data_IF_129707074990
#
_entry.id   IF_129707074990
#
_cell.length_a   1.000
_cell.length_b   1.000
_cell.length_c   1.000
_cell.angle_alpha   90.00
_cell.angle_beta   90.00
_cell.angle_gamma   90.00
#
_symmetry.space_group_name_H-M   'P 1'
#
loop_
_entity.id
_entity.type
_entity.pdbx_description
1 polymer ?
#
# COMPACT_ATOMS: atom_id res chain seq x y z
N UNK A 1 20.04 -11.06 25.86
CA UNK A 1 20.36 -10.25 24.46
C UNK A 1 22.22 -9.69 24.43
N UNK A 2 23.07 -10.62 23.52
CA UNK A 2 24.26 -10.73 23.51
C UNK A 2 24.67 -9.76 22.12
N UNK A 3 24.60 -8.55 22.37
CA UNK A 3 25.18 -7.37 21.41
C UNK A 3 26.51 -7.61 21.04
N UNK A 4 27.04 -8.00 19.85
CA UNK A 4 27.87 -8.28 19.30
C UNK A 4 28.82 -6.69 19.00
N UNK A 5 28.88 -5.82 20.02
CA UNK A 5 30.15 -4.40 19.73
C UNK A 5 31.19 -4.76 19.42
N UNK A 6 31.72 -5.09 18.68
CA UNK A 6 32.77 -5.07 18.36
C UNK A 6 34.12 -6.16 17.28
N UNK A 7 32.86 -6.36 16.59
CA UNK A 7 33.35 -6.89 15.01
C UNK A 7 32.85 -6.51 13.98
N UNK A 8 32.97 -5.39 14.22
CA UNK A 8 33.22 -4.55 12.97
C UNK A 8 34.73 -4.53 12.01
N UNK A 9 35.82 -5.59 12.35
CA UNK A 9 37.23 -5.74 11.73
C UNK A 9 37.18 -6.61 11.08
N UNK A 10 36.60 -7.55 11.47
CA UNK A 10 36.99 -9.31 11.26
C UNK A 10 36.47 -9.30 9.77
N UNK A 11 35.07 -9.13 9.87
CA UNK A 11 34.53 -8.91 8.39
C UNK A 11 34.01 -11.25 8.82
N UNK A 12 34.09 -11.71 9.58
CA UNK A 12 33.85 -13.50 9.65
C UNK A 12 32.64 -13.78 10.93
N UNK A 13 32.02 -13.24 11.53
CA UNK A 13 30.96 -13.39 12.25
C UNK A 13 29.87 -12.80 12.56
N UNK A 14 28.61 -12.91 11.80
CA UNK A 14 27.49 -12.44 11.92
C UNK A 14 26.82 -12.81 13.03
N UNK A 15 26.31 -12.46 14.30
CA UNK A 15 25.34 -13.02 15.04
C UNK A 15 24.07 -12.67 14.59
N UNK A 16 23.59 -13.63 14.30
CA UNK A 16 22.02 -13.37 13.52
C UNK A 16 21.20 -13.94 14.71
N UNK A 17 20.26 -13.34 15.49
CA UNK A 17 19.15 -13.53 16.36
C UNK A 17 17.91 -13.78 15.41
N UNK A 18 17.46 -14.75 15.36
CA UNK A 18 16.22 -14.95 14.36
C UNK A 18 14.87 -15.12 15.61
N UNK A 19 13.78 -14.80 15.08
CA UNK A 19 12.59 -15.25 15.85
C UNK A 19 12.65 -14.16 17.45
N UNK A 20 13.28 -13.47 17.84
CA UNK A 20 12.71 -12.51 18.72
C UNK A 20 11.67 -11.77 18.58
N UNK A 21 10.69 -12.16 19.32
CA UNK A 21 9.55 -11.39 19.28
C UNK A 21 9.11 -9.61 19.79
N UNK A 22 9.97 -8.99 18.95
CA UNK A 22 10.08 -7.41 19.17
C UNK A 22 9.44 -6.82 18.32
N UNK A 23 8.62 -7.61 17.50
CA UNK A 23 7.69 -6.75 16.45
C UNK A 23 6.18 -6.58 16.92
N UNK A 24 5.43 -5.20 16.68
CA UNK A 24 4.07 -4.61 16.74
C UNK A 24 3.96 -4.69 15.25
N UNK A 25 2.24 -4.94 15.59
CA UNK A 25 1.51 -4.63 14.14
C UNK A 25 -0.02 -4.01 14.72
N UNK A 26 -0.23 -3.11 14.34
CA UNK A 26 -1.77 -2.33 14.42
C UNK A 26 -2.58 -1.44 13.42
N UNK A 27 -3.62 -2.28 13.46
CA UNK A 27 -4.54 -1.96 11.96
C UNK A 27 -5.63 -1.49 12.32
N UNK A 28 -5.89 -0.55 12.40
CA UNK A 28 -7.15 0.36 12.59
C UNK A 28 -8.24 0.97 11.13
N UNK A 29 -9.81 0.12 11.32
CA UNK A 29 -9.74 0.47 9.67
C UNK A 29 -11.49 0.59 10.47
N UNK A 30 -11.97 2.04 9.39
CA UNK A 30 -13.67 2.33 9.29
C UNK A 30 -14.08 1.32 8.29
N UNK A 31 -14.76 0.55 8.13
CA UNK A 31 -15.75 -0.03 7.27
C UNK A 31 -17.08 0.44 7.17
N UNK A 32 -18.35 0.64 6.16
CA UNK A 32 -18.52 0.96 5.96
C UNK A 32 -19.42 0.46 5.21
N UNK A 33 -20.58 -0.39 4.83
CA UNK A 33 -21.33 -0.92 3.61
C UNK A 33 -22.59 -0.11 3.21
N UNK A 34 -23.43 0.09 2.34
CA UNK A 34 -24.83 0.28 1.77
C UNK A 34 -25.12 -0.75 1.08
N UNK A 35 -26.06 -1.04 1.14
CA UNK A 35 -26.92 -2.35 0.40
C UNK A 35 -28.13 -1.56 -0.52
N UNK A 36 -28.47 -1.35 -1.54
CA UNK A 36 -29.85 -0.93 -2.35
C UNK A 36 -30.36 -1.47 -3.13
N UNK A 37 -31.35 -1.65 -3.13
CA UNK A 37 -32.35 -2.68 -4.10
C UNK A 37 -33.61 -1.72 -4.68
N UNK A 38 -33.07 -1.01 -5.30
CA UNK A 38 -33.87 -0.03 -5.98
C UNK A 38 -35.19 -0.82 -7.23
N UNK A 39 -36.15 -0.09 -6.67
CA UNK A 39 -37.55 -0.92 -6.93
C UNK A 39 -37.57 -0.88 -8.75
N UNK A 40 -37.02 -0.28 -9.35
CA UNK A 40 -36.56 0.44 -11.07
C UNK A 40 -35.58 -0.40 -11.43
N UNK A 41 -35.17 -2.01 -11.07
CA UNK A 41 -34.19 -2.77 -11.87
C UNK A 41 -32.73 -2.67 -11.26
N UNK A 42 -32.34 -1.76 -10.44
CA UNK A 42 -31.03 -1.31 -9.93
C UNK A 42 -30.82 -2.13 -8.35
N UNK A 43 -29.83 -3.26 -8.44
CA UNK A 43 -29.42 -3.77 -7.19
C UNK A 43 -28.11 -2.67 -7.12
N UNK A 44 -27.82 -2.64 -6.22
CA UNK A 44 -26.26 -1.83 -5.96
C UNK A 44 -25.58 -2.20 -4.36
N UNK A 45 -24.54 -2.53 -4.45
CA UNK A 45 -23.96 -2.67 -3.25
C UNK A 45 -22.80 -2.22 -3.19
N UNK A 46 -22.18 -0.99 -2.17
CA UNK A 46 -21.30 -0.41 -2.46
C UNK A 46 -20.60 -0.59 -0.46
N UNK A 47 -19.22 -0.62 -0.73
CA UNK A 47 -18.39 -0.82 0.46
C UNK A 47 -17.55 -0.18 0.03
N UNK A 48 -16.91 0.72 1.49
CA UNK A 48 -15.86 1.58 1.81
C UNK A 48 -15.24 1.04 2.95
N UNK A 49 -13.84 1.32 2.84
CA UNK A 49 -13.13 1.01 3.84
C UNK A 49 -12.06 2.02 4.12
N UNK A 50 -11.64 2.60 4.99
CA UNK A 50 -10.68 3.71 5.12
C UNK A 50 -9.89 3.04 6.68
N UNK A 51 -8.69 2.87 6.48
CA UNK A 51 -7.97 2.44 7.19
C UNK A 51 -6.47 2.49 7.29
N UNK A 52 -5.89 2.58 8.26
CA UNK A 52 -4.66 2.30 8.62
C UNK A 52 -3.67 1.27 9.42
N UNK A 53 -2.45 0.71 8.63
CA UNK A 53 -1.97 -0.32 9.20
C UNK A 53 -0.47 0.34 9.56
N UNK A 54 0.01 0.24 10.63
CA UNK A 54 1.34 0.37 11.25
C UNK A 54 2.05 -0.70 11.61
N UNK A 55 3.43 -0.91 11.43
CA UNK A 55 4.00 -1.73 12.11
C UNK A 55 5.32 -1.50 12.25
N UNK A 56 6.55 -2.46 12.99
CA UNK A 56 7.74 -1.63 13.24
C UNK A 56 8.44 -3.30 12.39
N UNK A 57 8.32 -3.81 11.80
CA UNK A 57 9.03 -5.34 11.62
C UNK A 57 7.83 -5.81 10.50
N UNK A 58 8.96 -5.04 9.19
CA UNK A 58 7.90 -5.86 7.99
C UNK A 58 8.28 -7.63 7.80
N UNK A 59 7.80 -8.55 7.96
CA UNK A 59 7.97 -10.24 8.14
C UNK A 59 8.66 -10.54 6.56
N UNK A 60 9.79 -11.32 6.68
CA UNK A 60 10.37 -11.90 6.22
C UNK A 60 9.50 -13.15 4.87
N UNK A 61 8.66 -12.39 4.75
CA UNK A 61 7.03 -13.17 4.57
C UNK A 61 7.68 -13.37 2.42
N UNK A 62 7.52 -14.04 1.82
CA UNK A 62 7.28 -14.14 0.46
C UNK A 62 6.56 -13.64 -0.20
N UNK A 63 5.78 -13.09 0.81
CA UNK A 63 4.34 -12.29 -0.11
C UNK A 63 4.52 -11.35 0.02
N UNK A 64 5.50 -10.39 1.15
CA UNK A 64 5.21 -8.71 1.39
C UNK A 64 5.43 -8.34 0.12
N UNK A 65 4.80 -7.52 -0.09
CA UNK A 65 4.40 -7.00 -2.02
C UNK A 65 5.78 -5.99 -2.25
N UNK A 66 6.36 -5.34 -1.12
CA UNK A 66 7.66 -4.59 -1.65
C UNK A 66 9.23 -4.92 -0.94
N UNK A 67 9.05 -6.42 -0.70
CA UNK A 67 10.05 -6.87 -0.67
C UNK A 67 10.71 -7.27 1.03
N UNK A 68 11.44 -7.75 1.60
CA UNK A 68 12.14 -7.59 2.48
C UNK A 68 12.72 -6.75 3.46
N UNK A 69 12.27 -5.52 3.86
CA UNK A 69 13.04 -4.56 4.50
C UNK A 69 13.65 -5.26 6.08
N UNK A 70 14.70 -5.45 5.96
CA UNK A 70 15.16 -5.57 7.68
C UNK A 70 14.96 -4.51 7.83
N UNK A 71 15.03 -4.15 9.33
CA UNK A 71 15.59 -3.01 10.26
C UNK A 71 16.72 -2.09 9.96
N UNK A 72 16.67 -0.60 9.29
CA UNK A 72 18.17 0.04 9.00
C UNK A 72 18.93 -0.24 10.21
N UNK A 73 18.17 -0.25 11.85
CA UNK A 73 19.19 -0.33 12.70
C UNK A 73 18.32 -1.25 14.12
N UNK A 74 18.85 -2.62 13.92
CA UNK A 74 18.39 -3.39 14.78
C UNK A 74 18.76 -3.43 16.42
N UNK A 75 19.83 -2.12 16.63
CA UNK A 75 19.76 -1.60 18.00
C UNK A 75 18.52 -0.24 18.38
N UNK A 76 18.08 -0.24 17.72
CA UNK A 76 16.82 0.94 17.39
C UNK A 76 15.67 0.82 16.82
N UNK A 77 14.59 -0.51 17.12
CA UNK A 77 13.80 -0.63 16.46
C UNK A 77 12.39 0.07 16.78
N UNK A 78 12.87 1.42 17.51
CA UNK A 78 11.87 1.96 17.75
C UNK A 78 11.24 2.76 16.72
N UNK A 79 12.72 3.25 16.21
CA UNK A 79 12.55 3.63 14.31
C UNK A 79 12.49 3.69 13.37
N UNK A 80 11.86 2.36 13.26
CA UNK A 80 11.01 1.45 12.61
C UNK A 80 9.92 1.83 12.40
N UNK A 81 9.25 1.87 13.11
CA UNK A 81 7.41 2.77 13.13
C UNK A 81 7.44 3.32 12.09
N UNK A 82 7.05 2.57 11.44
CA UNK A 82 5.94 3.04 9.89
C UNK A 82 4.85 2.50 9.26
N UNK A 83 4.05 3.48 8.55
CA UNK A 83 2.98 2.58 7.79
C UNK A 83 3.79 1.04 6.92
N UNK A 84 2.96 0.06 6.96
CA UNK A 84 3.12 -1.39 6.54
C UNK A 84 3.00 -1.15 5.26
N UNK A 85 4.24 -1.51 4.23
CA UNK A 85 4.09 -1.57 2.98
C UNK A 85 2.93 -2.59 1.95
N UNK A 86 1.91 -2.62 2.90
CA UNK A 86 0.81 -3.26 2.03
C UNK A 86 -0.80 -2.34 2.75
N UNK A 87 -0.53 -0.91 3.13
CA UNK A 87 -1.45 -0.03 3.54
C UNK A 87 -1.78 0.42 2.49
N UNK A 88 -3.11 0.15 2.34
CA UNK A 88 -4.43 0.86 1.68
C UNK A 88 -5.11 1.57 2.18
N UNK A 89 -5.01 2.93 2.49
CA UNK A 89 -5.94 3.60 3.15
C UNK A 89 -6.97 3.68 3.16
N UNK A 90 -7.49 3.59 1.81
CA UNK A 90 -8.53 3.67 1.46
C UNK A 90 -9.00 2.70 0.05
N UNK A 91 -10.19 1.82 0.45
CA UNK A 91 -10.92 1.37 -0.73
C UNK A 91 -12.21 1.41 -0.72
N UNK A 92 -12.68 1.10 -2.04
CA UNK A 92 -13.93 1.82 -2.06
C UNK A 92 -14.40 0.17 -3.29
N UNK A 93 -15.09 -0.44 -3.44
CA UNK A 93 -15.68 -1.39 -3.87
C UNK A 93 -17.16 -0.89 -4.43
N UNK A 94 -17.80 -1.16 -5.75
CA UNK A 94 -18.93 -0.60 -6.26
C UNK A 94 -19.67 -1.65 -6.66
N UNK A 95 -20.28 -3.10 -6.51
CA UNK A 95 -20.80 -4.29 -6.64
C UNK A 95 -22.15 -3.48 -7.52
N UNK A 96 -22.85 -3.11 -9.19
CA UNK A 96 -24.24 -3.26 -9.55
C UNK A 96 -24.68 -4.15 -10.78
N UNK A 97 -26.05 -4.59 -10.80
CA UNK A 97 -27.02 -5.14 -11.50
C UNK A 97 -28.04 -4.54 -11.79
N UNK A 98 -27.77 -3.99 -12.69
CA UNK A 98 -28.84 -2.46 -13.72
C UNK A 98 -29.71 -3.24 -15.04
N UNK A 99 -30.74 -3.80 -14.58
CA UNK A 99 -32.11 -4.11 -15.77
C UNK A 99 -32.10 -2.56 -16.40
N UNK A 100 -32.00 -2.80 -17.73
CA UNK A 100 -32.15 -1.82 -18.77
C UNK A 100 -33.74 -1.92 -18.34
N UNK A 101 -34.55 -0.24 -18.38
CA UNK A 101 -36.08 0.26 -18.52
C UNK A 101 -36.79 0.01 -19.99
N UNK A 102 -35.62 -1.00 -20.98
CA UNK A 102 -36.40 -1.04 -22.25
C UNK A 102 -37.11 -2.29 -22.39
N UNK A 103 -37.96 -2.47 -23.22
CA UNK A 103 -38.66 -3.61 -23.84
C UNK A 103 -40.00 -3.54 -23.63
N UNK A 104 -40.95 -4.74 -24.01
CA UNK A 104 -42.56 -4.48 -23.36
C UNK A 104 -42.54 -4.34 -22.26
N UNK A 105 -43.93 -3.69 -21.75
CA UNK A 105 -43.52 -3.08 -20.16
C UNK A 105 -42.95 -2.59 -19.95
N UNK A 106 -41.82 -1.83 -19.70
CA UNK A 106 -41.22 -1.11 -19.93
C UNK A 106 -41.12 0.18 -20.08
N UNK A 107 -40.66 1.03 -19.19
CA UNK A 107 -40.62 2.66 -19.12
C UNK A 107 -40.40 3.02 -20.27
N UNK A 108 -39.50 2.29 -21.27
CA UNK A 108 -39.11 2.92 -22.96
C UNK A 108 -39.72 1.31 -23.41
N UNK A 109 -40.16 1.67 -24.59
CA UNK A 109 -40.34 0.64 -25.52
C UNK A 109 -41.78 -0.63 -25.15
N UNK A 110 -42.78 0.17 -24.36
CA UNK A 110 -43.61 -0.58 -24.23
C UNK A 110 -44.61 -1.21 -25.22
N UNK A 111 -45.14 -0.33 -26.25
CA UNK A 111 -45.42 -1.03 -27.62
C UNK A 111 -44.89 -1.56 -28.89
N UNK A 112 -43.42 -1.89 -27.90
CA UNK A 112 -42.64 -2.61 -29.23
C UNK A 112 -43.17 -3.96 -29.89
N UNK A 113 -42.76 -4.21 -31.11
CA UNK A 113 -42.80 -5.74 -31.64
C UNK A 113 -42.49 -6.43 -30.65
N UNK A 114 -42.90 -7.85 -30.97
CA UNK A 114 -42.14 -9.35 -30.64
C UNK A 114 -40.83 -9.19 -31.12
N UNK A 115 -40.37 -9.22 -32.38
CA UNK A 115 -39.07 -8.90 -32.80
C UNK A 115 -38.38 -8.33 -32.19
N UNK A 116 -38.57 -6.71 -31.95
CA UNK A 116 -38.11 -6.02 -31.93
C UNK A 116 -37.18 -5.95 -29.91
N UNK A 117 -38.62 -6.80 -29.15
CA UNK A 117 -38.66 -6.63 -27.82
C UNK A 117 -37.34 -8.00 -27.40
N UNK A 118 -37.37 -8.96 -28.90
CA UNK A 118 -36.57 -10.18 -28.65
C UNK A 118 -34.87 -9.67 -28.83
N UNK A 119 -34.83 -8.28 -29.44
CA UNK A 119 -33.39 -7.74 -29.99
C UNK A 119 -33.15 -6.55 -28.69
N UNK A 120 -34.18 -6.05 -28.26
CA UNK A 120 -34.04 -4.65 -27.80
C UNK A 120 -33.89 -4.81 -25.80
N UNK A 121 -35.20 -5.67 -25.63
CA UNK A 121 -35.76 -5.95 -24.44
C UNK A 121 -34.78 -6.77 -23.72
N UNK A 122 -34.88 -6.82 -22.20
CA UNK A 122 -34.06 -7.61 -21.38
C UNK A 122 -33.07 -7.56 -21.36
N UNK A 123 -32.24 -6.56 -21.41
CA UNK A 123 -30.72 -6.32 -21.12
C UNK A 123 -30.50 -6.06 -19.69
N UNK A 124 -29.23 -6.37 -19.64
CA UNK A 124 -28.85 -6.27 -18.14
C UNK A 124 -27.22 -6.01 -18.08
N UNK A 125 -27.30 -4.81 -17.37
CA UNK A 125 -26.04 -4.41 -17.53
C UNK A 125 -25.31 -5.28 -15.85
N UNK A 126 -24.41 -5.26 -15.19
CA UNK A 126 -23.52 -5.72 -14.17
C UNK A 126 -22.26 -5.67 -14.25
N UNK A 127 -21.49 -5.09 -13.15
CA UNK A 127 -20.39 -4.31 -12.96
C UNK A 127 -19.60 -4.77 -11.88
N UNK A 128 -18.37 -4.80 -11.21
CA UNK A 128 -17.32 -4.67 -10.27
C UNK A 128 -16.61 -3.39 -10.29
N UNK A 129 -17.05 -2.35 -9.84
CA UNK A 129 -15.69 -1.22 -9.52
C UNK A 129 -15.00 -0.93 -8.47
N UNK A 130 -13.73 -1.29 -8.42
CA UNK A 130 -12.36 -1.05 -7.64
C UNK A 130 -11.57 0.15 -7.40
N UNK A 131 -12.04 0.60 -6.59
CA UNK A 131 -10.97 2.18 -6.19
C UNK A 131 -10.27 1.75 -5.28
N UNK A 132 -9.05 1.67 -5.03
CA UNK A 132 -7.99 2.41 -3.92
C UNK A 132 -7.18 2.96 -3.68
N UNK A 133 -6.52 3.45 -3.16
CA UNK A 133 -5.41 4.40 -2.75
C UNK A 133 -3.90 2.88 -3.24
N UNK A 134 -3.18 3.73 -3.51
CA UNK A 134 -1.47 3.56 -3.62
C UNK A 134 -1.38 3.00 -2.49
N UNK A 135 -0.23 2.13 -2.50
CA UNK A 135 0.70 1.87 -1.91
C UNK A 135 1.72 1.93 -1.27
N UNK A 136 1.93 2.13 -0.13
CA UNK A 136 3.35 2.98 0.05
C UNK A 136 4.70 2.33 -0.60
N UNK A 137 5.66 3.72 -0.60
CA UNK A 137 7.02 3.19 -1.18
C UNK A 137 7.89 3.06 -0.47
N UNK A 138 9.19 2.40 -0.65
CA UNK A 138 10.14 2.39 0.51
C UNK A 138 11.35 3.16 -0.63
N UNK A 139 11.96 3.40 0.33
CA UNK A 139 13.56 3.90 -0.87
C UNK A 139 14.95 3.93 0.18
N UNK A 140 15.40 2.99 -0.40
CA UNK A 140 16.34 1.74 0.01
C UNK A 140 17.94 2.80 -0.94
N UNK A 141 18.89 3.06 -0.14
CA UNK A 141 20.22 3.06 -0.66
C UNK A 141 21.00 1.52 -0.87
N UNK A 142 22.40 1.72 -1.46
CA UNK A 142 23.36 0.83 -1.60
C UNK A 142 24.05 0.71 -0.04
N UNK A 143 24.12 -0.59 0.76
CA UNK A 143 24.79 -0.91 1.91
C UNK A 143 25.48 -1.45 1.90
N UNK A 144 27.35 -0.60 1.86
CA UNK A 144 28.71 -1.38 1.81
C UNK A 144 28.91 -2.05 3.67
N UNK A 145 28.25 -1.23 4.46
CA UNK A 145 28.74 -1.55 5.90
C UNK A 145 28.07 -1.78 7.09
N UNK A 146 26.54 -2.06 6.86
CA UNK A 146 25.37 -1.44 7.89
C UNK A 146 25.06 -3.13 8.63
N UNK A 147 25.95 -3.65 8.39
CA UNK A 147 26.05 -5.03 9.13
C UNK A 147 24.82 -5.51 9.06
N UNK A 148 23.99 -5.45 7.87
CA UNK A 148 22.92 -6.23 7.21
C UNK A 148 21.57 -5.47 7.52
N UNK A 149 21.70 -4.52 8.15
CA UNK A 149 20.63 -3.46 7.80
C UNK A 149 20.20 -2.69 6.76
N UNK A 150 19.39 -2.41 6.26
CA UNK A 150 19.04 -1.63 5.22
C UNK A 150 19.04 -0.22 4.93
N UNK A 151 20.02 0.89 4.47
CA UNK A 151 20.70 2.02 4.63
C UNK A 151 19.30 2.91 4.27
N UNK A 152 19.01 3.47 4.83
CA UNK A 152 17.84 4.82 3.83
C UNK A 152 18.75 5.84 3.91
N UNK A 153 18.29 6.69 3.13
CA UNK A 153 18.49 8.06 2.73
C UNK A 153 18.12 9.05 3.83
N UNK A 154 18.92 10.21 4.19
CA UNK A 154 18.44 11.19 4.67
C UNK A 154 17.06 12.07 4.03
N UNK A 155 16.22 11.94 4.98
CA UNK A 155 14.92 13.03 3.74
C UNK A 155 14.89 14.45 4.73
N UNK A 156 14.43 15.12 4.15
CA UNK A 156 14.15 16.71 4.45
C UNK A 156 13.60 17.18 3.35
N UNK A 157 12.68 18.10 3.90
CA UNK A 157 11.48 18.95 3.31
C UNK A 157 10.65 17.97 2.81
N UNK A 158 9.55 18.89 1.16
CA UNK A 158 8.54 18.52 1.56
C UNK A 158 8.76 17.72 -0.03
N UNK A 159 8.07 16.10 0.15
CA UNK A 159 8.17 14.88 -0.55
C UNK A 159 7.19 15.09 -1.88
N UNK A 160 5.92 15.91 -1.47
CA UNK A 160 4.92 16.25 -2.31
C UNK A 160 5.20 17.56 -3.78
N UNK A 161 4.96 17.09 -5.09
CA UNK A 161 5.46 17.85 -5.68
C UNK A 161 3.69 18.77 -6.62
N UNK A 162 4.00 19.78 -6.53
CA UNK A 162 2.78 20.47 -6.78
C UNK A 162 1.89 20.00 -8.14
N UNK A 163 2.39 18.90 -8.70
CA UNK A 163 1.45 18.60 -9.78
C UNK A 163 2.65 17.39 -10.76
N UNK A 164 2.06 15.98 -9.76
CA UNK A 164 2.27 14.88 -9.77
C UNK A 164 2.43 14.40 -11.40
N UNK A 165 3.36 13.96 -11.79
CA UNK A 165 2.72 13.10 -13.53
C UNK A 165 4.07 11.59 -12.91
N UNK A 166 3.57 10.84 -14.68
CA UNK A 166 4.60 9.88 -14.57
C UNK A 166 6.25 9.69 -14.30
N UNK A 167 6.57 11.20 -14.82
CA UNK A 167 7.94 11.30 -14.85
C UNK A 167 8.54 12.02 -13.52
N UNK A 168 7.63 12.76 -12.72
CA UNK A 168 7.95 13.63 -11.62
C UNK A 168 6.57 12.93 -10.69
N UNK A 169 6.79 12.03 -10.13
CA UNK A 169 5.60 11.52 -9.25
C UNK A 169 6.01 12.20 -7.31
N UNK A 170 7.20 12.17 -7.25
CA UNK A 170 7.08 12.78 -6.02
C UNK A 170 8.93 13.59 -5.99
N UNK A 171 9.28 14.66 -5.11
CA UNK A 171 10.36 15.28 -4.87
C UNK A 171 11.76 14.08 -5.05
N UNK A 172 12.38 14.12 -5.60
CA UNK A 172 13.47 13.29 -5.35
C UNK A 172 14.77 13.93 -4.78
N UNK A 173 14.55 15.54 -4.52
CA UNK A 173 15.85 16.08 -3.79
C UNK A 173 15.48 16.40 -2.69
N UNK A 174 14.67 15.92 -2.23
CA UNK A 174 14.13 15.93 -0.87
C UNK A 174 14.93 14.57 -0.02
N UNK A 175 15.74 13.80 -0.83
CA UNK A 175 16.10 12.11 -0.25
C UNK A 175 17.77 12.98 -0.89
N UNK A 176 18.68 12.42 0.40
CA UNK A 176 20.17 12.53 0.19
C UNK A 176 20.73 11.38 1.39
N UNK A 177 21.78 11.06 0.12
CA UNK A 177 22.70 9.77 0.75
C UNK A 177 24.34 10.20 0.85
N UNK A 178 24.59 11.34 0.56
CA UNK A 178 25.78 12.43 0.81
C UNK A 178 25.79 12.05 2.21
N UNK A 179 25.67 12.25 3.11
CA UNK A 179 26.21 11.46 4.53
C UNK A 179 26.32 10.01 4.73
N UNK A 180 25.30 9.18 4.22
CA UNK A 180 25.83 8.06 3.86
C UNK A 180 27.25 7.21 3.32
N UNK A 181 27.45 8.26 1.95
CA UNK A 181 28.85 8.24 1.57
C UNK A 181 29.82 8.93 1.98
N UNK A 182 29.69 9.93 2.55
CA UNK A 182 30.88 10.57 3.76
C UNK A 182 31.01 9.90 4.70
N UNK A 183 30.31 8.77 5.61
CA UNK A 183 30.38 8.07 6.44
C UNK A 183 30.64 6.69 5.97
N UNK A 184 30.73 6.66 5.01
CA UNK A 184 31.53 5.37 4.77
C UNK A 184 30.44 4.25 4.49
N UNK A 185 28.95 4.25 4.98
CA UNK A 185 27.82 4.24 4.97
C UNK A 185 27.70 3.11 6.35
N UNK A 186 28.32 3.94 7.52
CA UNK A 186 27.91 3.50 8.75
C UNK A 186 26.72 4.11 9.49
N UNK A 187 25.96 5.23 8.64
CA UNK A 187 25.12 6.05 8.70
C UNK A 187 23.97 5.52 8.62
N UNK A 188 22.70 5.81 9.49
CA UNK A 188 21.50 5.63 9.01
C UNK A 188 20.43 6.39 8.75
N UNK A 189 19.89 7.00 7.90
CA UNK A 189 19.22 7.79 7.33
C UNK A 189 18.34 8.30 8.20
N UNK A 190 17.09 9.06 8.30
CA UNK A 190 15.60 9.18 9.17
C UNK A 190 14.60 9.18 8.16
N UNK A 191 14.92 8.46 7.00
CA UNK A 191 13.88 8.20 6.12
C UNK A 191 12.92 7.25 6.84
N UNK A 192 11.51 7.28 6.87
CA UNK A 192 11.03 6.12 7.37
C UNK A 192 11.22 4.80 6.33
N UNK A 193 10.50 3.95 7.11
CA UNK A 193 10.91 2.64 6.18
C UNK A 193 9.79 2.31 4.82
N UNK A 194 8.43 2.72 4.76
CA UNK A 194 7.49 3.64 3.98
C UNK A 194 6.80 4.88 4.39
N UNK A 195 6.48 5.03 3.22
CA UNK A 195 5.28 6.41 3.01
C UNK A 195 4.13 6.08 2.59
#
# INVERSE_FOLDING_TARGET
QIYARGLRRSGRAGVSETDAPVGFSDYNALQATYNHRISQGLTAMISYTYSKFLDNVEGNQSWSYNGNSGPANNYNLAAEKSVDGSDIPQSLVANYIYQLPVGRGKRFGSGMSRTANAVLGGWELSGIVTIKSGIPISISGNDINTFGGDPRPDYSGNIHVRNPSIHEWFNTAAFSFAKLAADGGDTWGNTPRFF
#
